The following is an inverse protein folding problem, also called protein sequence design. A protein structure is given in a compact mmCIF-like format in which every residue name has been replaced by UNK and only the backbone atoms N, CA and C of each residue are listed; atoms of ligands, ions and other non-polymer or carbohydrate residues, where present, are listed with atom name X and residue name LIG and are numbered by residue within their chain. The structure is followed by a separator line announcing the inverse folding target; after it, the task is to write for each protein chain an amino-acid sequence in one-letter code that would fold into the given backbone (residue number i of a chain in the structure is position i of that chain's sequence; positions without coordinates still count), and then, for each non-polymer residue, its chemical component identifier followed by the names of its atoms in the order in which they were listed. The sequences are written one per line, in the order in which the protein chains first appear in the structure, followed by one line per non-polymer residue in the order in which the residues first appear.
data_IF_419724809363
#
_entry.id   IF_419724809363
#
_cell.length_a   1.000
_cell.length_b   1.000
_cell.length_c   1.000
_cell.angle_alpha   90.00
_cell.angle_beta   90.00
_cell.angle_gamma   90.00
#
_symmetry.space_group_name_H-M   'P 1'
#
loop_
_entity.id
_entity.type
_entity.pdbx_description
1 polymer ?
#
# COMPACT_ATOMS: atom_id res chain seq x y z
N UNK A 1 6.28 -28.46 -21.31
CA UNK A 1 6.29 -27.13 -21.36
C UNK A 1 5.32 -26.31 -21.00
N UNK A 2 4.54 -25.59 -19.57
CA UNK A 2 3.43 -24.62 -19.16
C UNK A 2 3.63 -23.72 -20.40
N UNK A 3 2.47 -23.88 -21.44
CA UNK A 3 2.10 -22.39 -22.33
C UNK A 3 2.13 -21.22 -21.50
N UNK A 4 3.09 -20.49 -20.59
CA UNK A 4 2.78 -19.20 -19.64
C UNK A 4 2.57 -18.12 -21.38
N UNK A 5 1.71 -17.22 -20.58
CA UNK A 5 1.48 -16.13 -21.72
C UNK A 5 1.46 -14.79 -20.27
N UNK A 6 2.23 -13.99 -21.13
CA UNK A 6 2.71 -12.20 -20.81
C UNK A 6 1.92 -11.49 -21.81
N UNK A 7 1.46 -10.37 -20.77
CA UNK A 7 0.32 -8.98 -21.53
C UNK A 7 0.77 -8.31 -20.70
N UNK A 8 0.29 -7.07 -21.40
CA UNK A 8 0.26 -5.32 -20.52
C UNK A 8 -1.00 -5.01 -20.73
N UNK A 9 -1.87 -4.69 -19.54
CA UNK A 9 -3.38 -4.18 -19.59
C UNK A 9 -3.09 -2.61 -19.83
N UNK A 10 -4.09 -2.14 -20.52
CA UNK A 10 -5.40 -2.10 -21.25
C UNK A 10 -4.79 -3.63 -22.79
N UNK A 11 -5.57 -4.31 -23.02
CA UNK A 11 -4.64 -5.79 -23.53
C UNK A 11 -6.17 -6.13 -24.92
N UNK A 12 -6.13 -4.87 -26.15
CA UNK A 12 -6.91 -5.35 -27.01
C UNK A 12 -7.51 -6.30 -27.82
N UNK A 13 -5.74 -6.77 -28.20
CA UNK A 13 -5.56 -8.26 -29.25
C UNK A 13 -5.49 -9.70 -28.62
N UNK A 14 -6.79 -9.27 -27.15
CA UNK A 14 -6.59 -10.26 -26.25
C UNK A 14 -7.26 -11.87 -27.23
N UNK A 15 -7.85 -11.88 -28.19
CA UNK A 15 -8.60 -12.18 -29.22
C UNK A 15 -7.71 -13.20 -30.52
N UNK A 16 -6.69 -12.73 -30.54
CA UNK A 16 -6.03 -13.51 -31.63
C UNK A 16 -4.91 -13.99 -30.60
N UNK A 17 -4.76 -13.61 -29.35
CA UNK A 17 -3.53 -14.47 -28.74
C UNK A 17 -3.68 -15.44 -28.12
N UNK A 18 -5.37 -15.58 -27.45
CA UNK A 18 -5.70 -16.75 -26.69
C UNK A 18 -6.46 -17.59 -27.75
N UNK A 19 -6.42 -19.30 -27.98
CA UNK A 19 -7.45 -19.74 -28.33
C UNK A 19 -8.92 -19.68 -28.26
N UNK A 20 -9.71 -19.55 -28.64
CA UNK A 20 -10.96 -19.69 -28.38
C UNK A 20 -11.30 -20.77 -27.02
N UNK A 21 -11.04 -21.97 -27.14
CA UNK A 21 -11.23 -23.08 -25.73
C UNK A 21 -10.75 -22.34 -24.66
N UNK A 22 -9.84 -21.48 -24.71
CA UNK A 22 -8.64 -20.85 -23.61
C UNK A 22 -9.90 -19.55 -23.02
N UNK A 23 -10.10 -19.05 -24.34
CA UNK A 23 -11.58 -17.70 -23.64
C UNK A 23 -12.37 -17.84 -22.73
N UNK A 24 -12.95 -19.27 -22.78
CA UNK A 24 -14.71 -19.89 -22.13
C UNK A 24 -14.19 -20.13 -21.36
N UNK A 25 -12.68 -20.85 -20.83
CA UNK A 25 -12.27 -21.41 -19.78
C UNK A 25 -12.79 -20.03 -18.47
N UNK A 26 -13.45 -20.72 -17.16
CA UNK A 26 -13.66 -19.92 -16.21
C UNK A 26 -12.49 -19.96 -15.15
N UNK A 27 -12.00 -18.76 -14.93
CA UNK A 27 -10.55 -18.49 -14.20
C UNK A 27 -10.63 -17.87 -12.76
N UNK A 28 -9.91 -17.84 -11.88
CA UNK A 28 -9.28 -16.80 -10.89
C UNK A 28 -8.26 -16.16 -11.13
N UNK A 29 -8.40 -15.28 -10.30
CA UNK A 29 -7.79 -14.00 -10.30
C UNK A 29 -6.77 -13.49 -9.35
N UNK A 30 -5.55 -13.20 -9.30
CA UNK A 30 -4.24 -13.31 -8.16
C UNK A 30 -4.22 -11.77 -8.49
N UNK A 31 -4.27 -10.91 -7.77
CA UNK A 31 -3.01 -9.89 -8.36
C UNK A 31 -2.16 -10.09 -6.89
N UNK A 32 -0.94 -9.04 -7.12
CA UNK A 32 0.03 -8.72 -6.28
C UNK A 32 0.39 -7.41 -6.67
N UNK A 33 0.55 -6.62 -5.41
CA UNK A 33 0.78 -5.66 -5.13
C UNK A 33 2.18 -5.65 -4.25
N UNK A 34 3.13 -4.44 -4.46
CA UNK A 34 3.95 -4.15 -3.73
C UNK A 34 5.31 -3.42 -3.77
N UNK A 35 5.99 -3.13 -2.53
CA UNK A 35 6.79 -1.73 -2.50
C UNK A 35 8.12 -2.95 -3.00
N UNK A 36 9.20 -2.10 -3.71
CA UNK A 36 10.03 -3.24 -4.29
C UNK A 36 11.20 -2.08 -3.83
N UNK A 37 12.27 -2.59 -3.17
CA UNK A 37 13.40 -2.43 -2.46
C UNK A 37 14.08 -1.95 -3.66
N UNK A 38 15.27 -0.97 -3.48
CA UNK A 38 15.77 -0.62 -4.62
C UNK A 38 17.36 -1.30 -4.78
N UNK A 39 17.55 -2.17 -3.60
CA UNK A 39 19.09 -2.93 -3.86
C UNK A 39 18.27 -4.09 -4.35
N UNK A 40 17.15 -4.80 -4.53
CA UNK A 40 16.59 -6.04 -4.92
C UNK A 40 16.88 -5.49 -6.45
N UNK A 41 17.55 -6.41 -7.04
CA UNK A 41 17.07 -6.69 -8.26
C UNK A 41 15.70 -7.32 -8.77
N UNK A 42 15.35 -8.37 -8.10
CA UNK A 42 14.06 -8.87 -7.91
C UNK A 42 12.84 -8.05 -7.50
N UNK A 43 11.93 -8.43 -8.19
CA UNK A 43 10.81 -7.16 -8.22
C UNK A 43 9.46 -7.56 -6.70
N UNK A 44 10.12 -8.72 -6.53
CA UNK A 44 9.31 -9.22 -5.24
C UNK A 44 9.85 -10.33 -4.35
N UNK A 45 11.41 -10.28 -3.66
CA UNK A 45 11.81 -10.83 -2.53
C UNK A 45 11.30 -12.42 -3.00
N UNK A 46 11.22 -13.76 -2.58
CA UNK A 46 11.27 -14.66 -3.22
C UNK A 46 9.95 -15.03 -3.46
N UNK A 47 8.96 -14.16 -3.98
CA UNK A 47 7.56 -14.37 -4.36
C UNK A 47 7.68 -14.11 -5.49
N UNK A 48 8.36 -13.47 -6.62
CA UNK A 48 8.65 -13.03 -7.79
C UNK A 48 9.04 -14.62 -8.70
N UNK A 49 9.98 -16.06 -7.96
CA UNK A 49 10.01 -16.86 -8.50
C UNK A 49 8.52 -17.83 -8.75
N UNK A 50 7.75 -17.53 -7.85
CA UNK A 50 6.64 -18.27 -8.40
C UNK A 50 5.92 -17.72 -9.30
N UNK A 51 5.16 -16.43 -9.25
CA UNK A 51 4.72 -15.58 -10.50
C UNK A 51 5.84 -14.99 -11.57
N UNK A 52 7.10 -15.26 -11.99
CA UNK A 52 7.92 -15.22 -12.82
C UNK A 52 7.22 -13.88 -13.86
N UNK A 53 7.28 -13.07 -13.31
CA UNK A 53 6.87 -11.65 -13.99
C UNK A 53 8.22 -11.52 -14.61
N UNK A 54 8.36 -10.71 -15.69
CA UNK A 54 9.30 -9.96 -16.53
C UNK A 54 10.10 -9.36 -15.45
N UNK A 55 11.63 -9.49 -15.49
CA UNK A 55 12.60 -8.86 -14.54
C UNK A 55 12.34 -7.51 -14.91
N UNK A 56 12.50 -6.72 -13.79
CA UNK A 56 11.75 -5.15 -13.92
C UNK A 56 12.71 -4.26 -14.79
N UNK A 57 14.21 -5.04 -14.38
CA UNK A 57 15.34 -4.09 -15.85
C UNK A 57 14.81 -4.37 -17.16
N UNK A 58 14.39 -5.70 -17.64
CA UNK A 58 13.57 -5.41 -18.91
C UNK A 58 12.59 -4.90 -19.36
N UNK A 59 11.83 -4.36 -17.75
CA UNK A 59 10.57 -3.43 -17.96
C UNK A 59 11.10 -2.27 -18.54
N UNK A 60 12.06 -1.41 -17.61
CA UNK A 60 12.56 0.04 -17.64
C UNK A 60 12.82 -0.03 -19.03
N UNK A 61 13.51 -0.45 -20.09
CA UNK A 61 13.66 -0.38 -21.10
C UNK A 61 12.79 -0.46 -22.32
N UNK A 62 11.89 -0.65 -21.92
CA UNK A 62 10.21 -0.50 -23.15
C UNK A 62 9.09 0.46 -22.93
N UNK A 63 9.17 0.80 -21.82
CA UNK A 63 8.63 2.64 -21.87
C UNK A 63 8.73 3.42 -20.53
N UNK A 64 9.18 4.50 -20.95
CA UNK A 64 9.78 5.48 -20.25
C UNK A 64 8.96 6.37 -19.56
N UNK A 65 7.88 6.12 -19.87
CA UNK A 65 6.71 7.50 -19.57
C UNK A 65 5.11 6.88 -18.98
N UNK A 66 5.52 6.05 -18.47
CA UNK A 66 4.36 4.93 -17.30
C UNK A 66 4.38 5.60 -16.03
N UNK A 67 3.64 6.07 -15.65
CA UNK A 67 3.50 6.46 -13.71
C UNK A 67 3.27 5.05 -13.37
N UNK A 68 2.28 3.76 -13.79
CA UNK A 68 1.80 2.90 -13.34
C UNK A 68 1.77 1.91 -14.72
N UNK A 69 1.76 0.22 -14.86
CA UNK A 69 1.35 -0.13 -15.13
C UNK A 69 0.82 -1.51 -14.95
N UNK A 70 0.29 -2.55 -15.42
CA UNK A 70 -0.53 -3.53 -15.19
C UNK A 70 -0.01 -4.97 -15.98
N UNK A 71 0.97 -5.66 -15.18
CA UNK A 71 1.28 -6.78 -16.32
C UNK A 71 0.61 -8.13 -16.15
N UNK A 72 0.00 -8.70 -16.51
CA UNK A 72 -0.45 -9.87 -16.80
C UNK A 72 -0.01 -11.15 -17.50
N UNK A 73 -0.16 -12.00 -16.45
CA UNK A 73 0.38 -13.34 -16.66
C UNK A 73 -0.68 -14.77 -16.77
N UNK A 74 -1.37 -15.26 -17.81
CA UNK A 74 -2.38 -16.42 -17.39
C UNK A 74 -1.46 -18.12 -17.52
N UNK A 75 -1.91 -18.71 -16.33
CA UNK A 75 -0.97 -20.01 -16.27
C UNK A 75 -2.17 -20.84 -16.84
N UNK A 76 -2.32 -21.80 -17.98
CA UNK A 76 -3.35 -22.51 -18.54
C UNK A 76 -3.77 -23.42 -17.46
N UNK A 77 -2.52 -23.99 -16.78
CA UNK A 77 -2.64 -25.51 -16.26
C UNK A 77 -3.41 -25.29 -14.68
N UNK A 78 -3.06 -23.88 -14.13
CA UNK A 78 -3.87 -23.62 -12.85
C UNK A 78 -5.16 -22.94 -12.90
N UNK A 79 -4.96 -22.85 -14.58
CA UNK A 79 -6.79 -21.60 -14.49
C UNK A 79 -6.52 -20.35 -13.69
N UNK A 80 -5.53 -20.15 -13.60
CA UNK A 80 -5.05 -18.66 -12.71
C UNK A 80 -4.62 -17.38 -14.02
N UNK A 81 -4.98 -16.52 -13.31
CA UNK A 81 -4.70 -15.18 -13.90
C UNK A 81 -4.02 -14.28 -13.06
N UNK A 82 -2.77 -13.92 -13.19
CA UNK A 82 -1.65 -13.68 -11.94
C UNK A 82 -1.93 -11.90 -12.44
N UNK A 83 -1.95 -10.96 -12.03
CA UNK A 83 -1.83 -9.61 -12.10
C UNK A 83 -1.01 -8.75 -11.45
N UNK A 84 0.03 -7.99 -12.00
CA UNK A 84 0.82 -7.36 -11.31
C UNK A 84 0.70 -5.44 -11.18
N UNK A 85 0.56 -5.04 -10.29
CA UNK A 85 0.41 -3.40 -10.25
C UNK A 85 2.05 -2.97 -10.25
N UNK A 86 2.74 -2.98 -11.11
CA UNK A 86 3.47 -1.83 -11.24
C UNK A 86 3.14 -0.34 -11.36
N UNK A 87 3.45 0.04 -9.71
CA UNK A 87 3.11 1.22 -9.84
C UNK A 87 4.64 2.03 -8.98
N UNK A 88 4.61 3.10 -8.45
CA UNK A 88 4.93 4.71 -7.85
C UNK A 88 5.79 3.96 -6.56
N UNK A 89 4.93 2.54 -6.22
CA UNK A 89 5.73 1.83 -4.65
C UNK A 89 7.06 1.28 -5.23
N UNK A 90 6.70 0.94 -6.45
CA UNK A 90 8.42 0.51 -7.32
C UNK A 90 9.80 1.73 -6.89
N UNK A 91 10.55 1.16 -6.27
CA UNK A 91 11.72 1.97 -6.66
C UNK A 91 12.20 2.60 -7.59
N UNK A 92 12.41 1.91 -8.59
CA UNK A 92 12.56 1.88 -9.90
C UNK A 92 11.74 2.47 -10.87
N UNK A 93 10.69 2.33 -10.91
CA UNK A 93 9.23 3.16 -11.46
C UNK A 93 9.28 4.55 -11.11
N UNK A 94 9.56 4.76 -9.50
CA UNK A 94 9.65 6.41 -9.29
C UNK A 94 11.20 6.58 -9.89
N UNK A 95 12.06 6.22 -9.73
CA UNK A 95 13.19 6.58 -10.72
C UNK A 95 13.51 7.01 -12.19
N UNK A 96 12.49 6.30 -12.37
CA UNK A 96 12.22 6.78 -14.66
C UNK A 96 11.57 7.76 -14.73
N UNK A 97 10.35 7.90 -13.49
CA UNK A 97 9.60 9.23 -13.62
C UNK A 97 10.11 10.78 -12.69
N UNK A 98 11.32 10.28 -11.76
CA UNK A 98 11.58 11.03 -10.80
C UNK A 98 11.90 12.25 -11.42
N UNK A 99 12.69 12.50 -12.85
CA UNK A 99 13.10 13.48 -13.42
C UNK A 99 11.59 14.56 -13.74
N UNK A 100 10.70 13.98 -14.34
CA UNK A 100 9.52 14.26 -15.18
C UNK A 100 8.59 15.28 -13.49
N UNK A 101 8.27 14.12 -12.76
CA UNK A 101 8.05 14.35 -11.24
C UNK A 101 8.61 15.84 -10.46
N UNK A 102 9.93 16.26 -10.38
CA UNK A 102 10.67 17.26 -10.10
C UNK A 102 10.18 18.42 -10.90
N UNK A 103 10.14 18.21 -11.85
CA UNK A 103 9.60 19.55 -13.06
C UNK A 103 8.18 20.05 -12.91
N UNK A 104 7.18 19.16 -13.04
CA UNK A 104 5.81 19.06 -12.59
C UNK A 104 6.01 20.17 -10.85
N UNK A 105 6.80 19.60 -10.37
CA UNK A 105 6.59 20.12 -8.81
C UNK A 105 6.96 21.60 -8.79
N UNK A 106 8.02 21.49 -9.69
CA UNK A 106 8.43 23.35 -10.09
C UNK A 106 7.41 24.10 -10.27
N UNK A 107 6.37 23.69 -11.41
CA UNK A 107 5.40 24.44 -12.00
C UNK A 107 4.29 24.00 -11.60
N UNK A 108 3.87 23.32 -10.70
CA UNK A 108 2.62 23.25 -10.09
C UNK A 108 2.34 22.85 -8.35
N UNK A 109 3.75 23.27 -8.24
CA UNK A 109 3.60 22.22 -6.90
C UNK A 109 3.90 21.47 -6.34
N UNK A 110 4.78 21.28 -4.97
CA UNK A 110 4.68 19.49 -4.83
C UNK A 110 3.16 19.02 -4.34
N UNK A 111 2.19 19.55 -3.56
CA UNK A 111 1.06 18.97 -3.25
C UNK A 111 -0.08 18.72 -4.27
N UNK A 112 0.06 19.71 -5.52
CA UNK A 112 -0.69 18.98 -6.28
C UNK A 112 -0.33 17.68 -7.23
N UNK A 113 1.31 17.84 -7.43
CA UNK A 113 1.91 16.92 -8.11
C UNK A 113 1.45 15.53 -7.34
N UNK A 114 1.53 15.39 -5.94
CA UNK A 114 1.48 14.51 -5.08
C UNK A 114 0.25 13.78 -4.65
N UNK A 115 -0.83 14.73 -5.20
CA UNK A 115 -2.33 14.71 -4.76
C UNK A 115 -2.56 13.70 -6.07
N UNK A 116 -2.40 14.56 -7.74
CA UNK A 116 -2.27 13.26 -8.80
C UNK A 116 -1.94 11.95 -8.85
N UNK A 117 -0.86 11.93 -8.18
CA UNK A 117 0.05 10.91 -8.14
C UNK A 117 -0.66 9.69 -7.39
N UNK A 118 -1.29 10.34 -5.89
CA UNK A 118 -1.95 9.48 -4.97
C UNK A 118 -3.37 8.86 -5.79
N UNK A 119 -3.87 10.04 -6.47
CA UNK A 119 -5.41 9.80 -7.41
C UNK A 119 -5.13 8.78 -8.36
N UNK A 120 -4.00 8.98 -9.01
CA UNK A 120 -3.77 7.27 -10.03
C UNK A 120 -3.70 6.22 -9.57
N UNK A 121 -2.60 6.02 -8.21
CA UNK A 121 -2.17 5.10 -7.30
C UNK A 121 -3.55 4.42 -6.92
N UNK A 122 -4.64 5.45 -6.57
CA UNK A 122 -5.98 4.93 -6.06
C UNK A 122 -6.65 4.22 -7.00
N UNK A 123 -6.98 4.71 -8.26
CA UNK A 123 -7.86 4.09 -9.15
C UNK A 123 -7.17 2.68 -9.46
N UNK A 124 -5.82 2.77 -9.68
CA UNK A 124 -5.11 1.35 -10.29
C UNK A 124 -5.79 0.52 -8.65
N UNK A 125 -5.30 0.48 -7.65
CA UNK A 125 -5.55 -0.11 -6.74
C UNK A 125 -7.49 -0.31 -6.81
N UNK A 126 -8.43 0.67 -7.20
CA UNK A 126 -9.95 0.01 -6.83
C UNK A 126 -9.70 -0.74 -8.17
N UNK A 127 -9.57 -0.54 -9.32
CA UNK A 127 -8.99 -1.84 -10.43
C UNK A 127 -9.03 -3.23 -10.06
N UNK A 128 -7.49 -2.98 -9.44
CA UNK A 128 -7.43 -4.30 -8.97
C UNK A 128 -8.40 -5.24 -7.78
N UNK A 129 -8.71 -4.39 -6.94
CA UNK A 129 -9.37 -4.78 -5.89
C UNK A 129 -10.93 -5.24 -6.43
N UNK A 130 -11.31 -4.43 -7.49
CA UNK A 130 -12.55 -5.14 -8.42
C UNK A 130 -12.59 -5.78 -8.87
N UNK A 131 -11.48 -6.32 -9.75
CA UNK A 131 -11.66 -7.36 -10.73
C UNK A 131 -10.51 -8.46 -10.24
N UNK A 132 -10.32 -8.40 -9.13
CA UNK A 132 -9.50 -9.93 -8.67
C UNK A 132 -10.45 -10.31 -7.23
N UNK A 133 -10.03 -11.99 -7.28
CA UNK A 133 -10.48 -12.69 -6.06
C UNK A 133 -9.09 -12.56 -5.03
N UNK A 134 -8.01 -12.47 -5.37
CA UNK A 134 -7.13 -12.72 -4.14
C UNK A 134 -6.17 -11.22 -4.71
N UNK A 135 -5.27 -10.76 -3.43
CA UNK A 135 -4.80 -9.91 -3.40
C UNK A 135 -4.06 -9.96 -2.59
N UNK A 136 -2.66 -9.86 -2.65
CA UNK A 136 -1.24 -10.02 -2.36
C UNK A 136 -0.85 -8.62 -1.57
N UNK A 137 -0.67 -8.01 -0.68
CA UNK A 137 0.64 -7.14 -0.58
C UNK A 137 1.68 -7.77 -0.16
N UNK A 138 2.70 -7.20 -1.10
CA UNK A 138 4.13 -7.59 -0.74
C UNK A 138 4.79 -6.09 0.05
N UNK A 139 5.56 -6.70 1.40
CA UNK A 139 6.46 -5.65 1.70
C UNK A 139 7.42 -5.90 2.22
N UNK A 140 8.51 -5.18 1.77
CA UNK A 140 10.03 -5.75 2.11
C UNK A 140 10.84 -5.45 3.42
N UNK A 141 9.48 -5.18 4.65
CA UNK A 141 9.89 -5.23 6.02
C UNK A 141 8.47 -6.05 6.31
N UNK A 142 9.66 -6.63 7.98
CA UNK A 142 9.09 -7.55 8.66
C UNK A 142 7.88 -6.96 9.35
N UNK A 143 7.87 -5.34 8.97
CA UNK A 143 6.50 -4.85 10.38
C UNK A 143 5.30 -4.01 9.03
N UNK A 144 4.10 -4.60 9.34
CA UNK A 144 3.08 -4.06 8.17
C UNK A 144 3.36 -2.44 8.36
N UNK A 145 2.67 -2.07 7.28
CA UNK A 145 2.82 -0.14 6.63
C UNK A 145 1.44 0.17 7.04
N UNK A 146 1.17 0.95 8.11
CA UNK A 146 0.19 1.73 8.22
C UNK A 146 -0.14 2.86 7.43
N UNK A 147 0.70 3.14 6.64
CA UNK A 147 0.53 4.30 5.16
C UNK A 147 -0.31 3.59 3.94
N UNK A 148 0.02 2.45 3.83
CA UNK A 148 -1.00 0.99 3.18
C UNK A 148 -2.12 0.91 3.57
N UNK A 149 -2.46 0.46 5.06
CA UNK A 149 -3.73 0.41 5.49
C UNK A 149 -4.73 1.64 5.29
N UNK A 150 -3.95 2.50 5.75
CA UNK A 150 -5.15 4.31 5.50
C UNK A 150 -5.28 4.52 4.10
N UNK A 151 -4.24 3.94 3.54
CA UNK A 151 -4.97 3.90 1.74
C UNK A 151 -6.35 3.38 1.35
N UNK A 152 -5.90 1.88 1.89
CA UNK A 152 -6.90 0.82 1.93
C UNK A 152 -8.26 1.48 2.97
N UNK A 153 -8.43 1.62 3.79
CA UNK A 153 -9.42 2.31 4.33
C UNK A 153 -10.26 3.80 3.74
N UNK A 154 -9.31 4.10 2.87
CA UNK A 154 -9.65 5.16 2.05
C UNK A 154 -10.31 5.09 0.76
N UNK A 155 -9.98 4.05 0.19
CA UNK A 155 -10.50 3.09 -0.69
C UNK A 155 -12.11 3.07 -0.47
N UNK A 156 -11.93 2.00 0.53
CA UNK A 156 -13.17 1.80 1.39
C UNK A 156 -14.38 2.44 1.52
N UNK A 157 -13.66 4.14 1.44
CA UNK A 157 -15.32 5.15 1.27
C UNK A 157 -15.19 5.49 0.33
N UNK A 158 -14.57 5.24 -0.84
CA UNK A 158 -14.83 5.77 -1.95
C UNK A 158 -15.36 4.84 -3.26
N UNK A 159 -15.20 3.17 -3.10
CA UNK A 159 -15.56 2.53 -3.79
C UNK A 159 -17.26 2.18 -4.04
N UNK A 160 -17.88 2.88 -2.75
CA UNK A 160 -19.40 2.26 -3.41
C UNK A 160 -19.51 3.74 -4.94
N UNK A 161 -19.09 5.11 -4.57
CA UNK A 161 -19.06 5.72 -5.64
C UNK A 161 -18.91 5.16 -7.03
N UNK A 162 -17.48 4.41 -7.10
CA UNK A 162 -16.83 4.02 -8.04
C UNK A 162 -17.78 2.59 -9.22
N UNK A 163 -18.25 1.78 -8.00
CA UNK A 163 -19.03 0.84 -8.23
C UNK A 163 -20.16 1.50 -8.83
N UNK A 164 -21.12 2.28 -8.83
CA UNK A 164 -22.09 3.19 -9.37
C UNK A 164 -21.60 3.25 -10.91
N UNK A 165 -20.44 3.89 -11.25
CA UNK A 165 -19.92 4.24 -12.32
C UNK A 165 -19.74 2.84 -13.11
N UNK A 166 -18.92 2.06 -12.68
CA UNK A 166 -18.37 0.80 -13.36
C UNK A 166 -19.69 -0.20 -13.03
N UNK A 167 -21.12 0.03 -12.58
CA UNK A 167 -22.05 -0.72 -13.28
C UNK A 167 -22.45 -0.01 -14.00
N UNK A 168 -22.86 1.18 -14.31
CA UNK A 168 -23.15 2.24 -15.64
C UNK A 168 -22.23 2.08 -16.64
N UNK A 169 -21.51 1.24 -16.50
CA UNK A 169 -20.24 1.65 -17.77
C UNK A 169 -20.81 -0.32 -18.12
N UNK A 170 -20.34 -1.24 -17.42
CA UNK A 170 -20.41 -2.23 -17.43
C UNK A 170 -22.17 -3.13 -18.35
N UNK A 171 -23.15 -2.59 -17.41
CA UNK A 171 -24.06 -2.65 -18.14
C UNK A 171 -24.62 -2.13 -19.34
N UNK A 172 -23.90 -1.28 -19.96
CA UNK A 172 -24.09 -0.37 -21.15
C UNK A 172 -23.07 -1.70 -22.45
N UNK A 173 -22.12 -2.06 -21.78
CA UNK A 173 -21.12 -2.81 -23.12
C UNK A 173 -21.84 -3.85 -22.96
N UNK A 174 -22.17 -4.96 -21.90
CA UNK A 174 -22.37 -6.29 -21.44
C UNK A 174 -24.18 -6.61 -21.54
N UNK A 175 -24.86 -7.23 -22.76
CA UNK A 175 -26.04 -6.97 -22.46
C UNK A 175 -26.59 -8.41 -21.22
N UNK A 176 -25.49 -8.77 -20.12
CA UNK A 176 -25.90 -9.80 -19.44
C UNK A 176 -26.16 -9.28 -18.33
N UNK A 177 -27.19 -10.15 -17.79
CA UNK A 177 -27.64 -9.90 -16.18
C UNK A 177 -26.97 -10.31 -14.89
N UNK A 178 -25.46 -10.41 -14.75
CA UNK A 178 -25.14 -11.27 -13.78
C UNK A 178 -24.75 -10.07 -12.34
N UNK A 179 -24.86 -10.79 -11.33
CA UNK A 179 -24.70 -10.54 -10.12
C UNK A 179 -23.46 -9.22 -10.14
N UNK A 180 -22.21 -10.08 -10.63
CA UNK A 180 -21.48 -9.34 -11.06
C UNK A 180 -21.56 -7.77 -11.76
N UNK A 181 -22.27 -7.34 -11.92
CA UNK A 181 -22.09 -5.92 -12.52
C UNK A 181 -23.35 -5.14 -11.86
N UNK A 182 -24.33 -5.65 -11.28
CA UNK A 182 -24.62 -5.10 -9.92
C UNK A 182 -23.99 -4.66 -8.14
N UNK A 183 -22.99 -5.53 -8.36
CA UNK A 183 -22.18 -5.00 -7.69
C UNK A 183 -20.66 -4.65 -7.80
N UNK A 184 -20.44 -4.08 -9.19
CA UNK A 184 -19.58 -4.05 -9.72
C UNK A 184 -17.65 -4.61 -9.22
N UNK A 185 -17.92 -6.22 -8.76
CA UNK A 185 -16.65 -6.52 -8.13
C UNK A 185 -17.08 -8.33 -8.40
N UNK A 186 -16.04 -8.82 -8.58
CA UNK A 186 -15.88 -9.96 -8.79
C UNK A 186 -16.46 -11.24 -7.74
N UNK A 187 -16.12 -10.91 -6.26
CA UNK A 187 -16.01 -11.05 -4.96
C UNK A 187 -15.62 -10.29 -4.04
N UNK A 188 -15.79 -10.32 -2.74
CA UNK A 188 -15.23 -9.28 -1.39
C UNK A 188 -13.27 -10.08 -1.78
N UNK A 189 -12.25 -9.48 -2.36
CA UNK A 189 -11.14 -10.03 -2.56
C UNK A 189 -10.54 -10.37 -1.10
N UNK A 190 -10.20 -11.63 -0.83
CA UNK A 190 -9.52 -11.99 -0.09
C UNK A 190 -7.87 -11.24 0.13
N UNK A 191 -7.52 -10.69 0.95
CA UNK A 191 -6.06 -9.97 1.32
C UNK A 191 -4.97 -10.65 2.11
N UNK A 192 -3.76 -10.93 1.69
CA UNK A 192 -2.83 -11.91 1.70
C UNK A 192 -1.82 -10.32 1.81
N UNK A 193 -0.92 -11.01 3.31
CA UNK A 193 0.40 -10.04 3.32
C UNK A 193 1.67 -11.04 3.29
N UNK A 194 2.17 -10.71 2.51
CA UNK A 194 3.94 -11.03 2.36
C UNK A 194 5.03 -10.00 3.04
N UNK A 195 5.44 -10.48 3.97
CA UNK A 195 6.81 -9.87 4.94
C UNK A 195 8.17 -10.06 5.13
N UNK A 196 8.89 -9.47 4.07
CA UNK A 196 10.22 -9.58 4.50
C UNK A 196 10.20 -10.55 5.91
N UNK A 197 11.67 -11.53 6.11
CA UNK A 197 12.50 -11.84 6.98
C UNK A 197 12.69 -11.08 7.87
N UNK A 198 12.01 -11.13 8.79
CA UNK A 198 12.93 -10.35 10.49
C UNK A 198 14.42 -10.74 10.29
N UNK A 199 15.50 -9.94 10.73
CA UNK A 199 17.20 -10.20 10.86
C UNK A 199 17.05 -11.26 11.55
N UNK A 200 16.24 -10.93 13.18
CA UNK A 200 16.25 -11.91 14.62
C UNK A 200 16.56 -13.10 13.95
N UNK A 201 15.70 -13.29 13.17
CA UNK A 201 15.50 -15.18 13.23
C UNK A 201 16.82 -15.74 11.97
N UNK A 202 17.88 -15.01 11.46
CA UNK A 202 18.92 -15.72 10.80
C UNK A 202 20.08 -15.81 11.64
N UNK A 203 19.81 -15.84 12.48
CA UNK A 203 20.90 -16.28 14.15
C UNK A 203 20.91 -17.37 14.79
N UNK A 204 19.42 -18.10 14.49
CA UNK A 204 18.64 -19.17 14.85
C UNK A 204 19.92 -20.19 14.13
N UNK A 205 20.32 -21.58 14.99
CA UNK A 205 21.59 -22.76 14.60
C UNK A 205 20.61 -23.90 14.22
N UNK A 206 19.60 -23.91 14.27
CA UNK A 206 18.41 -24.69 13.92
C UNK A 206 17.23 -24.49 12.88
N UNK A 207 17.07 -25.37 11.70
CA UNK A 207 16.15 -24.86 10.79
C UNK A 207 14.77 -25.21 11.14
N UNK A 208 13.97 -26.02 12.15
CA UNK A 208 13.54 -26.54 12.49
C UNK A 208 12.71 -25.25 13.71
N UNK A 209 13.59 -24.60 14.56
CA UNK A 209 13.69 -23.77 15.71
C UNK A 209 13.16 -22.44 14.43
N UNK A 210 13.77 -22.07 13.40
CA UNK A 210 13.85 -21.35 12.47
C UNK A 210 12.40 -21.08 11.84
N UNK A 211 11.51 -22.31 11.41
CA UNK A 211 10.27 -22.63 10.84
C UNK A 211 9.28 -22.15 12.24
N UNK A 212 9.64 -22.76 13.01
CA UNK A 212 8.34 -22.40 14.25
C UNK A 212 8.51 -21.02 14.74
N UNK A 213 9.34 -20.65 15.09
CA UNK A 213 9.33 -18.99 15.02
C UNK A 213 8.92 -17.55 13.97
N UNK A 214 9.41 -18.23 13.06
CA UNK A 214 7.98 -17.93 11.87
C UNK A 214 6.56 -18.02 11.84
N UNK A 215 6.53 -19.28 11.74
CA UNK A 215 5.22 -19.56 12.29
C UNK A 215 4.44 -18.27 13.20
N UNK A 216 4.91 -18.23 14.44
CA UNK A 216 4.64 -17.71 15.38
C UNK A 216 4.63 -15.95 15.58
N UNK A 217 5.50 -15.67 14.96
CA UNK A 217 5.34 -14.36 14.27
C UNK A 217 4.51 -13.73 13.59
N UNK A 218 4.48 -14.96 12.41
CA UNK A 218 3.36 -14.97 11.14
C UNK A 218 1.69 -14.79 12.28
N UNK A 219 1.56 -15.77 12.93
CA UNK A 219 0.32 -15.75 14.11
C UNK A 219 0.02 -13.96 14.52
N UNK A 220 1.22 -13.91 15.23
CA UNK A 220 1.45 -12.51 16.02
C UNK A 220 1.31 -11.22 15.25
N UNK A 221 1.61 -11.62 14.04
CA UNK A 221 1.28 -10.76 13.03
C UNK A 221 -0.02 -9.91 12.59
N UNK A 222 -0.61 -11.44 12.44
CA UNK A 222 -1.97 -11.78 11.26
C UNK A 222 -3.06 -11.16 13.08
N UNK A 223 -2.85 -11.60 14.40
CA UNK A 223 -3.32 -11.18 15.35
C UNK A 223 -3.73 -9.46 15.67
N UNK A 224 -2.29 -8.92 15.35
CA UNK A 224 -2.13 -7.73 15.42
C UNK A 224 -3.00 -6.51 14.28
N UNK A 225 -2.34 -6.96 13.11
CA UNK A 225 -3.28 -7.06 11.54
C UNK A 225 -4.76 -7.29 11.57
N UNK A 226 -5.27 -8.10 12.86
CA UNK A 226 -6.82 -8.70 12.37
C UNK A 226 -7.17 -7.33 13.50
N UNK A 227 -6.56 -7.15 14.86
CA UNK A 227 -6.82 -6.11 15.92
C UNK A 227 -7.11 -4.28 14.94
N UNK A 228 -6.07 -4.22 14.46
CA UNK A 228 -5.92 -2.73 13.50
C UNK A 228 -7.15 -2.74 12.66
N UNK A 229 -7.67 -4.02 11.76
CA UNK A 229 -8.59 -3.70 10.51
C UNK A 229 -9.67 -3.90 11.03
N UNK A 230 -10.15 -4.14 12.41
CA UNK A 230 -11.39 -4.78 13.53
C UNK A 230 -11.18 -3.03 14.19
N UNK A 231 -10.66 -2.32 14.51
CA UNK A 231 -10.56 -1.33 14.94
C UNK A 231 -10.96 -0.34 14.11
N UNK A 232 -10.54 -0.29 13.29
CA UNK A 232 -10.67 0.85 11.96
C UNK A 232 -11.39 0.43 11.38
N UNK A 233 -12.84 -0.05 11.80
CA UNK A 233 -13.53 -0.62 11.08
C UNK A 233 -13.79 -1.21 9.18
N UNK A 234 -12.46 -1.22 8.70
CA UNK A 234 -12.37 -2.18 7.25
C UNK A 234 -13.12 -3.07 7.82
N UNK A 235 -12.66 -4.07 8.27
CA UNK A 235 -13.51 -5.26 8.01
C UNK A 235 -14.64 -5.33 9.19
N UNK A 236 -15.89 -6.38 7.69
CA UNK A 236 -17.48 -6.13 8.63
C UNK A 236 -17.57 -7.44 8.64
N UNK A 237 -18.83 -7.63 9.84
CA UNK A 237 -19.27 -9.60 9.80
C UNK A 237 -19.39 -9.97 8.50
N UNK A 238 -20.49 -8.89 7.37
CA UNK A 238 -20.06 -9.77 6.61
C UNK A 238 -19.61 -8.76 5.25
N UNK A 239 -18.32 -10.17 4.72
CA UNK A 239 -17.95 -9.54 4.01
C UNK A 239 -17.85 -9.13 2.52
N UNK A 240 -19.65 -9.17 2.00
CA UNK A 240 -20.11 -8.50 1.53
C UNK A 240 -20.27 -6.68 1.50
N UNK A 241 -20.07 -6.33 2.28
CA UNK A 241 -20.81 -5.22 2.64
C UNK A 241 -18.51 -4.16 2.95
N UNK A 242 -17.91 -5.63 2.64
CA UNK A 242 -16.37 -5.14 2.87
C UNK A 242 -15.70 -4.78 1.45
N UNK A 243 -14.93 -3.81 1.85
CA UNK A 243 -14.03 -3.64 0.87
C UNK A 243 -13.27 -4.62 0.02
N UNK A 244 -12.50 -5.57 1.24
CA UNK A 244 -11.82 -6.88 1.02
C UNK A 244 -12.33 -7.52 2.35
N UNK A 245 -11.92 -8.86 2.36
CA UNK A 245 -12.10 -9.75 3.57
C UNK A 245 -10.75 -10.36 4.11
N UNK A 246 -10.76 -11.28 5.17
CA UNK A 246 -9.60 -11.50 5.36
C UNK A 246 -9.76 -12.94 5.76
N UNK A 247 -9.34 -13.76 5.81
CA UNK A 247 -9.64 -15.64 6.07
C UNK A 247 -9.28 -15.25 7.28
N UNK A 248 -10.50 -16.17 8.58
CA UNK A 248 -10.89 -15.83 9.54
C UNK A 248 -10.20 -17.35 10.39
N UNK A 249 -10.28 -18.41 9.29
CA UNK A 249 -9.76 -19.98 9.59
C UNK A 249 -8.29 -20.31 8.41
N UNK A 250 -8.19 -19.53 7.65
CA UNK A 250 -6.99 -19.61 6.84
C UNK A 250 -6.01 -18.87 7.25
N UNK A 251 -4.48 -19.29 7.38
CA UNK A 251 -3.62 -18.15 7.58
C UNK A 251 -3.35 -17.00 6.31
N UNK A 252 -3.28 -15.83 6.63
CA UNK A 252 -3.28 -14.28 5.44
C UNK A 252 -1.73 -13.77 6.29
N UNK A 253 -1.16 -13.81 6.52
CA UNK A 253 0.32 -13.51 6.42
C UNK A 253 1.11 -14.87 6.21
N UNK A 254 2.24 -14.52 5.37
CA UNK A 254 3.50 -14.98 4.86
C UNK A 254 4.26 -14.10 5.20
N UNK A 255 5.09 -14.41 6.09
CA UNK A 255 7.31 -14.20 6.00
C UNK A 255 7.82 -15.07 5.48
N UNK A 256 8.84 -14.10 4.53
CA UNK A 256 9.55 -14.76 3.57
C UNK A 256 10.54 -15.72 4.28
N UNK A 257 11.08 -16.66 3.72
CA UNK A 257 12.01 -17.86 4.38
C UNK A 257 13.23 -16.56 4.03
N UNK A 258 14.13 -16.55 5.51
CA UNK A 258 15.80 -15.72 5.25
C UNK A 258 16.29 -16.35 3.77
N UNK A 259 16.96 -14.96 3.15
CA UNK A 259 17.77 -15.49 2.00
C UNK A 259 18.62 -16.43 2.13
N UNK A 260 18.86 -17.35 1.16
CA UNK A 260 19.79 -18.63 1.05
C UNK A 260 21.77 -17.29 1.02
N UNK A 261 21.54 -16.15 0.34
CA UNK A 261 22.80 -15.60 0.17
C UNK A 261 22.23 -14.00 0.08
N UNK A 262 22.86 -13.49 0.73
CA UNK A 262 23.31 -11.71 1.02
C UNK A 262 24.48 -12.27 -0.47
N UNK A 263 24.87 -10.73 -0.61
CA UNK A 263 25.79 -10.07 -1.63
C UNK A 263 27.33 -9.89 -1.01
N UNK A 264 26.65 -10.38 0.70
CA UNK A 264 28.39 -10.14 1.64
C UNK A 264 28.94 -11.87 1.34
N UNK A 265 28.04 -12.42 1.67
CA UNK A 265 28.42 -14.05 1.67
C UNK A 265 28.53 -14.44 0.25
N UNK A 266 29.01 -13.54 -0.91
CA UNK A 266 29.37 -13.73 -2.39
C UNK A 266 31.03 -13.36 -1.66
N UNK A 267 31.31 -12.25 -1.32
CA UNK A 267 32.79 -12.04 -0.58
C UNK A 267 33.36 -12.96 0.10
N UNK A 268 32.73 -13.40 1.41
CA UNK A 268 32.66 -14.94 2.34
C UNK A 268 33.13 -15.87 1.60
N UNK A 269 32.18 -16.20 0.46
CA UNK A 269 32.54 -17.34 -0.15
C UNK A 269 33.45 -17.29 -1.53
N UNK A 270 33.86 -15.94 -1.44
CA UNK A 270 35.08 -15.93 -2.74
C UNK A 270 36.43 -15.97 -1.26
N UNK A 271 36.35 -15.73 -0.62
CA UNK A 271 37.40 -15.75 0.23
C UNK A 271 37.44 -17.01 1.21
N UNK A 272 36.72 -17.87 1.21
CA UNK A 272 36.64 -19.17 1.79
C UNK A 272 37.07 -20.02 0.52
N UNK A 273 37.32 -19.73 -0.53
CA UNK A 273 37.51 -20.16 -1.77
C UNK A 273 39.15 -19.29 -2.13
N UNK A 274 39.65 -18.30 -1.07
CA UNK A 274 40.93 -18.72 -1.31
C UNK A 274 41.52 -19.69 -1.02
N UNK A 275 42.22 -20.77 -1.39
CA UNK A 275 42.91 -21.74 -1.12
C UNK A 275 44.08 -21.15 -0.10
N UNK A 276 43.84 -21.12 1.65
CA UNK A 276 44.84 -21.49 2.24
C UNK A 276 45.91 -22.54 2.16
N UNK A 277 47.37 -22.30 1.76
CA UNK A 277 48.07 -23.26 1.60
C UNK A 277 48.09 -23.85 2.96
N UNK A 278 47.52 -24.73 3.54
CA UNK A 278 47.55 -25.78 4.54
C UNK A 278 47.93 -27.20 4.06
N UNK A 279 48.63 -27.44 3.98
CA UNK A 279 48.84 -29.07 3.57
C UNK A 279 48.53 -29.80 4.76
N UNK A 280 47.56 -30.43 4.86
CA UNK A 280 46.95 -31.48 5.97
C UNK A 280 45.82 -32.20 5.16
N UNK A 281 45.88 -33.23 4.25
CA UNK A 281 45.57 -34.16 3.79
C UNK A 281 43.97 -34.62 5.07
N UNK A 282 43.43 -34.09 5.06
CA UNK A 282 41.45 -35.20 5.48
C UNK A 282 40.93 -35.70 4.11
N UNK A 283 40.77 -36.48 4.03
CA UNK A 283 39.44 -37.02 2.58
C UNK A 283 38.28 -36.10 3.25
N UNK A 284 37.35 -35.39 2.36
CA UNK A 284 36.29 -34.53 2.95
C UNK A 284 35.31 -35.01 1.48
N UNK A 285 34.36 -35.47 1.54
CA UNK A 285 33.91 -36.46 0.71
C UNK A 285 33.05 -35.11 -0.41
N UNK A 286 32.91 -35.65 -1.76
CA UNK A 286 32.17 -34.80 -2.47
C UNK A 286 30.75 -34.47 -2.31
N UNK A 287 30.52 -33.29 -1.54
CA UNK A 287 29.04 -32.57 -1.48
C UNK A 287 28.49 -32.23 -2.50
N UNK A 288 27.51 -33.33 -3.42
CA UNK A 288 26.77 -33.28 -4.10
C UNK A 288 25.90 -31.76 -4.36
N UNK A 289 26.10 -31.11 -5.37
CA UNK A 289 25.04 -29.99 -5.52
C UNK A 289 23.44 -30.14 -5.41
N UNK A 290 22.77 -30.41 -3.87
CA UNK A 290 21.71 -30.28 -3.81
C UNK A 290 21.17 -29.01 -4.24
N UNK A 291 20.58 -29.20 -5.23
CA UNK A 291 19.21 -28.77 -5.83
C UNK A 291 18.40 -27.63 -4.87
N UNK A 292 18.08 -26.12 -5.07
CA UNK A 292 17.44 -25.47 -4.49
C UNK A 292 16.05 -25.50 -4.07
N UNK A 293 15.82 -27.05 -4.54
CA UNK A 293 14.47 -27.13 -4.40
C UNK A 293 13.86 -28.23 -2.82
N UNK A 294 14.95 -28.77 -2.29
CA UNK A 294 14.63 -29.68 -1.80
C UNK A 294 14.89 -29.16 0.19
N UNK A 295 13.74 -28.87 1.46
CA UNK A 295 13.60 -29.08 2.19
C UNK A 295 13.88 -27.86 2.87
N UNK A 296 12.71 -27.08 2.86
CA UNK A 296 11.83 -26.41 3.87
C UNK A 296 10.26 -27.22 3.90
N UNK A 297 10.46 -28.69 4.77
CA UNK A 297 8.93 -29.38 5.00
C UNK A 297 8.07 -28.36 5.31
N UNK A 298 7.13 -28.10 4.51
CA UNK A 298 6.04 -27.34 4.42
C UNK A 298 5.80 -25.62 4.87
N UNK A 299 6.76 -24.68 4.73
CA UNK A 299 6.56 -23.49 4.56
C UNK A 299 7.55 -22.98 3.38
N UNK A 300 6.34 -23.04 2.42
CA UNK A 300 6.67 -22.58 1.22
C UNK A 300 5.50 -21.83 0.86
N UNK A 301 6.06 -20.52 -0.04
CA UNK A 301 4.69 -19.44 -0.28
C UNK A 301 3.66 -19.93 -1.72
N UNK A 302 4.09 -20.91 -2.08
CA UNK A 302 3.26 -21.93 -3.48
C UNK A 302 2.48 -22.51 -2.77
N UNK A 303 2.85 -23.33 -1.50
CA UNK A 303 1.28 -24.21 -0.68
C UNK A 303 0.63 -23.28 -0.07
N UNK A 304 0.81 -22.08 0.54
CA UNK A 304 0.36 -21.28 1.16
C UNK A 304 -0.27 -20.31 0.33
N UNK A 305 -0.43 -19.97 -1.14
CA UNK A 305 -0.85 -19.25 -2.05
C UNK A 305 -2.06 -20.67 -2.64
N UNK A 306 -1.52 -21.70 -3.05
CA UNK A 306 -2.54 -22.44 -3.85
C UNK A 306 -3.53 -23.03 -2.61
N UNK A 307 -3.23 -23.34 -0.93
CA UNK A 307 -4.74 -23.38 -0.56
C UNK A 307 -6.05 -22.15 -0.88
N UNK A 308 -5.35 -21.01 -1.06
CA UNK A 308 -6.42 -19.96 -1.10
C UNK A 308 -6.84 -19.81 -2.69
N UNK A 309 -6.10 -20.69 -3.74
CA UNK A 309 -6.24 -20.38 -4.88
C UNK A 309 -7.39 -22.08 -5.18
N UNK A 310 -7.32 -22.94 -4.37
CA UNK A 310 -7.97 -24.01 -4.27
C UNK A 310 -9.53 -24.01 -4.09
N UNK A 311 -9.20 -23.06 -3.00
CA UNK A 311 -10.71 -22.66 -2.27
C UNK A 311 -11.15 -21.74 -2.89
N UNK A 312 -10.78 -21.14 -3.87
CA UNK A 312 -11.48 -19.88 -4.66
C UNK A 312 -12.07 -20.89 -6.06
N UNK A 313 -11.80 -21.78 -6.41
CA UNK A 313 -11.86 -22.96 -7.53
C UNK A 313 -13.10 -23.31 -7.24
N UNK A 314 -13.36 -24.47 -5.97
CA UNK A 314 -14.24 -25.21 -5.57
C UNK A 314 -15.62 -24.65 -4.90
N UNK A 315 -14.94 -23.41 -3.59
CA UNK A 315 -16.25 -23.69 -2.75
C UNK A 315 -16.56 -21.75 -3.00
N UNK A 316 -15.53 -21.01 -2.72
CA UNK A 316 -15.83 -19.65 -3.01
C UNK A 316 -15.16 -19.53 -1.48
N UNK A 317 -15.44 -17.81 -1.17
CA UNK A 317 -14.51 -17.46 0.12
C UNK A 317 -15.80 -17.13 1.13
N UNK A 318 -16.08 -18.13 2.22
CA UNK A 318 -16.79 -18.18 3.37
C UNK A 318 -16.27 -17.29 4.45
N UNK A 319 -15.95 -15.75 4.34
CA UNK A 319 -15.56 -14.74 5.29
C UNK A 319 -15.99 -14.31 6.33
N UNK A 320 -17.55 -14.64 6.13
CA UNK A 320 -18.24 -13.98 7.15
C UNK A 320 -18.51 -14.59 9.10
N UNK A 321 -18.57 -13.51 9.30
CA UNK A 321 -18.03 -13.56 10.78
C UNK A 321 -19.77 -13.15 11.94
N UNK A 322 -19.55 -14.20 12.74
CA UNK A 322 -20.31 -13.93 14.03
C UNK A 322 -21.63 -14.65 13.43
N UNK A 323 -22.74 -14.13 13.56
CA UNK A 323 -23.95 -14.49 13.31
C UNK A 323 -24.06 -14.75 11.28
N UNK A 324 -23.26 -14.28 10.83
CA UNK A 324 -23.74 -14.26 9.26
C UNK A 324 -22.22 -15.69 8.75
N UNK A 325 -21.81 -16.66 9.30
CA UNK A 325 -20.96 -17.23 9.09
C UNK A 325 -21.52 -18.98 7.84
N UNK A 326 -23.13 -18.24 8.42
CA UNK A 326 -24.02 -19.28 7.08
C UNK A 326 -24.03 -18.79 6.07
N UNK A 327 -24.26 -17.75 6.22
CA UNK A 327 -24.42 -17.14 4.96
C UNK A 327 -23.59 -17.01 3.87
N UNK A 328 -23.45 -17.76 2.58
CA UNK A 328 -23.03 -17.66 1.39
C UNK A 328 -22.79 -16.27 0.51
N UNK A 329 -21.20 -15.96 0.82
CA UNK A 329 -21.42 -14.67 0.23
C UNK A 329 -21.29 -14.32 -1.17
N UNK A 330 -20.76 -13.19 -1.55
CA UNK A 330 -21.05 -13.35 -3.54
C UNK A 330 -20.00 -13.66 -4.26
N UNK A 331 -20.16 -14.57 -5.18
CA UNK A 331 -18.88 -15.14 -5.43
C UNK A 331 -18.57 -15.16 -7.12
N UNK A 332 -18.19 -15.00 -7.78
CA UNK A 332 -18.92 -15.04 -9.65
C UNK A 332 -17.19 -14.85 -10.16
N UNK A 333 -17.01 -15.91 -10.82
CA UNK A 333 -15.93 -16.65 -11.59
C UNK A 333 -16.14 -16.52 -13.12
N UNK A 334 -15.56 -15.46 -14.12
CA UNK A 334 -15.78 -14.95 -14.86
C UNK A 334 -14.98 -15.82 -15.77
N UNK A 335 -15.44 -15.95 -17.23
CA UNK A 335 -15.01 -16.48 -18.44
C UNK A 335 -13.58 -15.10 -18.63
N UNK A 336 -12.56 -15.83 -19.14
CA UNK A 336 -11.30 -15.03 -19.58
C UNK A 336 -11.56 -13.94 -20.46
N UNK A 337 -12.81 -14.91 -21.57
CA UNK A 337 -13.07 -13.32 -22.31
C UNK A 337 -13.62 -12.41 -21.61
N UNK A 338 -14.75 -12.62 -21.12
CA UNK A 338 -15.78 -11.64 -20.31
C UNK A 338 -14.86 -10.86 -19.19
N UNK A 339 -13.84 -11.31 -18.38
CA UNK A 339 -13.08 -10.64 -17.90
C UNK A 339 -12.03 -9.52 -18.69
N UNK A 340 -11.45 -9.98 -19.66
CA UNK A 340 -10.45 -8.79 -20.51
C UNK A 340 -11.91 -8.19 -20.94
N UNK A 341 -13.12 -8.15 -21.84
CA UNK A 341 -13.67 -6.97 -22.59
C UNK A 341 -14.23 -5.80 -20.79
N UNK A 342 -14.82 -6.76 -19.86
CA UNK A 342 -14.81 -5.80 -18.48
C UNK A 342 -13.53 -4.84 -18.13
N UNK A 343 -12.79 -5.58 -18.10
CA UNK A 343 -10.92 -4.92 -17.78
C UNK A 343 -10.97 -3.82 -18.31
N UNK A 344 -10.72 -4.37 -20.26
CA UNK A 344 -10.65 -2.92 -20.78
C UNK A 344 -11.24 -1.79 -20.87
N UNK A 345 -12.35 -2.30 -20.96
CA UNK A 345 -13.73 -1.58 -21.06
C UNK A 345 -13.84 -0.34 -19.95
N UNK A 346 -12.97 -1.07 -18.67
CA UNK A 346 -12.91 -0.18 -17.36
C UNK A 346 -11.78 1.08 -17.54
N UNK A 347 -10.62 -0.08 -18.05
CA UNK A 347 -9.32 1.18 -18.14
C UNK A 347 -9.25 2.08 -19.32
N UNK A 348 -9.99 1.70 -20.24
CA UNK A 348 -9.93 2.72 -21.47
C UNK A 348 -11.48 3.74 -21.09
N UNK A 349 -11.98 3.99 -19.85
CA UNK A 349 -12.95 5.12 -19.44
C UNK A 349 -12.64 5.98 -19.10
N UNK A 350 -12.70 7.51 -19.41
CA UNK A 350 -12.04 8.47 -19.21
C UNK A 350 -12.40 8.67 -17.54
N UNK A 351 -13.24 8.59 -16.91
CA UNK A 351 -13.90 8.63 -15.76
C UNK A 351 -13.48 8.09 -14.81
N UNK A 352 -13.18 6.72 -15.30
CA UNK A 352 -13.18 5.63 -14.53
C UNK A 352 -11.71 4.82 -14.54
N UNK A 353 -11.50 4.89 -15.64
CA UNK A 353 -9.86 4.49 -15.92
C UNK A 353 -8.77 5.54 -15.63
N UNK A 354 -7.70 4.43 -15.99
CA UNK A 354 -6.30 5.03 -14.86
C UNK A 354 -5.79 5.77 -16.20
N UNK A 355 -5.80 6.31 -17.44
CA UNK A 355 -5.60 6.78 -18.21
C UNK A 355 -5.01 8.67 -18.27
N UNK A 356 -6.67 9.04 -17.76
CA UNK A 356 -6.67 10.18 -18.12
C UNK A 356 -5.89 11.04 -16.41
N UNK A 357 -4.83 11.29 -16.32
CA UNK A 357 -4.31 12.24 -15.16
C UNK A 357 -5.06 13.61 -14.86
N UNK A 358 -5.80 14.39 -15.78
CA UNK A 358 -6.72 15.14 -15.81
C UNK A 358 -7.97 15.23 -15.40
N UNK A 359 -8.83 13.60 -15.50
CA UNK A 359 -9.69 13.25 -15.10
C UNK A 359 -10.01 13.24 -13.86
N UNK A 360 -10.24 14.15 -13.00
CA UNK A 360 -10.37 14.04 -11.25
C UNK A 360 -11.54 13.24 -10.83
N UNK A 361 -11.52 12.18 -9.98
CA UNK A 361 -12.31 11.22 -9.49
C UNK A 361 -13.11 12.08 -8.35
N UNK A 362 -13.75 12.61 -8.10
CA UNK A 362 -13.84 13.82 -7.34
C UNK A 362 -14.18 13.89 -5.77
N UNK A 363 -14.66 12.34 -5.52
CA UNK A 363 -14.85 11.91 -4.48
C UNK A 363 -13.92 11.19 -3.68
N UNK A 364 -12.46 10.98 -4.72
CA UNK A 364 -11.31 10.70 -4.05
C UNK A 364 -10.76 12.24 -3.63
N UNK A 365 -10.64 13.10 -4.90
CA UNK A 365 -9.55 14.63 -4.50
C UNK A 365 -10.25 14.95 -3.38
N UNK A 366 -11.87 14.90 -2.91
CA UNK A 366 -12.28 15.10 -1.63
C UNK A 366 -11.91 14.77 -0.32
N UNK A 367 -10.98 13.39 -0.32
CA UNK A 367 -9.95 12.59 0.50
C UNK A 367 -8.81 12.64 0.44
N UNK A 368 -8.14 12.66 -0.56
CA UNK A 368 -6.67 12.93 -1.06
C UNK A 368 -6.39 13.72 -0.95
N UNK A 369 -7.35 15.69 -1.50
CA UNK A 369 -6.57 16.47 -1.82
C UNK A 369 -5.77 17.05 -0.54
N UNK A 370 -4.90 17.79 -0.80
CA UNK A 370 -4.36 18.20 -0.21
C UNK A 370 -5.23 19.26 0.99
N UNK A 371 -6.16 19.96 0.29
CA UNK A 371 -7.47 20.33 1.28
C UNK A 371 -7.74 19.44 2.64
N UNK A 372 -7.51 18.69 2.55
CA UNK A 372 -7.71 17.74 4.20
C UNK A 372 -6.32 18.04 4.94
N UNK A 373 -5.36 18.12 4.30
CA UNK A 373 -3.88 19.04 5.30
C UNK A 373 -4.06 20.22 5.29
N UNK A 374 -4.59 21.10 4.09
CA UNK A 374 -4.73 22.59 3.81
C UNK A 374 -5.99 22.79 4.98
N UNK A 375 -7.01 22.22 5.46
CA UNK A 375 -8.04 23.12 6.28
C UNK A 375 -6.94 23.08 7.48
N UNK A 376 -6.28 22.89 7.85
CA UNK A 376 -5.20 23.01 9.01
C UNK A 376 -4.43 24.14 8.13
N UNK A 377 -3.83 24.03 6.91
CA UNK A 377 -2.95 25.46 6.20
C UNK A 377 -3.88 26.95 5.83
N UNK A 378 -4.74 26.44 4.85
CA UNK A 378 -5.81 26.83 4.84
C UNK A 378 -6.61 27.80 5.91
N UNK A 379 -7.32 26.90 6.91
CA UNK A 379 -7.64 27.93 8.10
C UNK A 379 -6.75 28.92 9.03
N UNK A 380 -5.35 28.40 8.84
CA UNK A 380 -4.13 29.27 9.14
C UNK A 380 -3.82 30.36 8.37
N UNK A 381 -3.70 30.24 7.44
CA UNK A 381 -3.75 31.50 6.11
C UNK A 381 -4.71 32.79 6.29
N UNK A 382 -5.96 31.91 6.06
CA UNK A 382 -7.35 32.36 6.28
C UNK A 382 -7.37 33.31 7.38
N UNK A 383 -6.88 32.55 8.59
CA UNK A 383 -6.70 33.03 10.11
C UNK A 383 -5.70 34.32 10.44
N UNK A 384 -4.57 33.78 9.76
CA UNK A 384 -3.23 34.55 9.47
C UNK A 384 -3.47 36.37 8.58
N UNK A 385 -3.88 36.01 7.13
CA UNK A 385 -4.06 37.03 6.38
C UNK A 385 -4.59 38.21 6.97
N UNK A 386 -5.61 37.49 7.54
CA UNK A 386 -6.17 38.93 8.45
C UNK A 386 -5.84 39.26 9.52
N UNK A 387 -5.20 38.85 10.47
CA UNK A 387 -4.28 39.11 11.48
C UNK A 387 -3.09 39.87 11.04
N UNK A 388 -2.61 39.57 10.26
CA UNK A 388 -0.84 40.24 9.51
C UNK A 388 -1.83 41.53 8.61
N UNK A 389 -2.83 41.32 8.57
CA UNK A 389 -3.71 42.69 7.73
C UNK A 389 -4.33 43.49 8.59
N UNK A 390 -4.76 43.10 9.03
CA UNK A 390 -5.13 44.01 10.74
C UNK A 390 -4.01 44.12 11.50
N UNK A 391 -2.89 43.96 11.70
CA UNK A 391 -1.90 44.11 12.27
C UNK A 391 -0.73 45.50 11.30
N UNK A 392 -1.47 45.16 9.93
CA UNK A 392 -0.29 46.22 8.93
C UNK A 392 -1.32 47.51 9.13
N UNK A 393 -2.49 46.92 9.46
CA UNK A 393 -3.33 48.63 8.96
C UNK A 393 -3.54 49.20 10.27
N UNK A 394 -3.38 48.41 11.68
CA UNK A 394 -3.42 49.14 13.22
C UNK A 394 -1.98 49.81 13.11
N UNK A 395 -0.90 48.62 12.58
CA UNK A 395 0.70 49.99 12.49
C UNK A 395 0.52 51.14 11.33
N UNK A 396 -0.28 51.11 10.36
CA UNK A 396 -0.26 52.15 9.66
C UNK A 396 -0.95 53.51 10.24
N UNK A 397 -2.07 53.29 10.69
CA UNK A 397 -2.98 54.33 11.89
C UNK A 397 -1.91 55.16 12.60
N UNK A 398 -0.50 54.55 13.15
CA UNK A 398 0.29 55.16 14.17
C UNK A 398 1.35 55.96 13.55
N UNK A 399 1.94 55.91 12.35
CA UNK A 399 2.36 56.73 11.38
C UNK A 399 1.93 57.23 10.32
N UNK A 400 1.51 58.21 10.85
CA UNK A 400 1.04 59.89 9.88
C UNK A 400 2.39 59.85 9.29
N UNK A 401 2.54 59.51 7.88
CA UNK A 401 3.47 59.94 6.55
C UNK A 401 3.93 58.15 5.95
N UNK A 402 3.50 58.74 4.54
CA UNK A 402 3.58 57.50 3.75
C UNK A 402 5.00 57.38 3.32
N UNK A 403 6.50 56.67 3.10
CA UNK A 403 7.28 55.81 2.85
C UNK A 403 6.62 54.99 1.64
N UNK A 404 7.38 54.35 0.53
CA UNK A 404 6.86 53.96 -0.80
C UNK A 404 6.30 52.14 -0.58
N UNK A 405 5.60 51.95 -1.04
CA UNK A 405 5.07 50.55 -0.99
C UNK A 405 6.63 49.93 -0.83
N UNK A 406 7.19 49.70 -1.29
CA UNK A 406 8.31 48.55 -1.31
C UNK A 406 9.05 48.23 -0.64
N UNK A 407 9.62 49.05 0.47
CA UNK A 407 10.62 49.09 1.39
C UNK A 407 9.62 48.39 2.50
N UNK A 408 8.00 48.49 2.52
CA UNK A 408 7.30 47.97 3.72
C UNK A 408 7.08 46.51 3.48
N UNK A 409 6.95 45.59 2.02
CA UNK A 409 7.07 44.26 1.78
C UNK A 409 8.10 43.94 2.57
N UNK A 410 9.15 44.05 2.70
CA UNK A 410 9.86 43.55 3.16
C UNK A 410 10.13 43.78 4.74
N UNK A 411 9.64 44.77 5.50
CA UNK A 411 9.54 44.53 7.19
C UNK A 411 8.46 42.91 7.45
N UNK A 412 7.37 42.72 6.25
CA UNK A 412 6.87 41.76 6.93
C UNK A 412 7.67 40.34 6.66
N UNK A 413 8.57 40.48 6.21
CA UNK A 413 9.90 38.94 6.59
C UNK A 413 10.40 39.17 7.65
N UNK A 414 10.19 40.56 8.56
CA UNK A 414 11.18 40.29 9.74
C UNK A 414 10.47 40.68 11.02
N UNK A 415 9.41 40.26 11.10
CA UNK A 415 8.75 40.45 12.53
C UNK A 415 8.39 38.90 12.81
N UNK A 416 9.98 38.38 13.48
CA UNK A 416 10.11 37.67 14.43
C UNK A 416 9.72 38.51 16.07
N UNK A 417 8.89 37.82 16.88
CA UNK A 417 9.14 38.76 18.15
C UNK A 417 10.43 38.80 18.77
N UNK A 418 10.63 39.59 19.15
CA UNK A 418 12.02 39.83 19.83
C UNK A 418 12.21 39.59 21.26
N UNK A 419 12.69 38.92 21.71
CA UNK A 419 12.71 38.37 22.54
C UNK A 419 13.26 39.13 24.53
N UNK A 420 13.81 40.39 23.60
CA UNK A 420 13.70 41.40 25.07
C UNK A 420 12.38 41.87 25.44
N UNK A 421 11.52 42.28 24.95
CA UNK A 421 10.22 42.84 25.71
C UNK A 421 9.41 41.75 26.72
N UNK A 422 10.03 40.21 26.23
CA UNK A 422 9.05 39.44 27.73
C UNK A 422 10.45 39.43 28.96
N UNK A 423 11.59 40.11 28.74
CA UNK A 423 12.05 40.45 29.98
C UNK A 423 11.66 41.31 30.86
N UNK A 424 11.41 42.56 30.02
CA UNK A 424 10.99 43.86 30.71
C UNK A 424 9.67 43.43 31.31
N UNK A 425 8.77 42.56 31.01
CA UNK A 425 7.60 42.29 31.37
C UNK A 425 7.44 41.85 32.54
N UNK A 426 8.24 40.44 32.66
CA UNK A 426 8.69 39.77 33.88
C UNK A 426 9.52 40.14 35.18
N UNK A 427 10.37 41.23 34.77
CA UNK A 427 11.07 41.98 35.98
C UNK A 427 9.72 42.84 36.80
N UNK A 428 8.58 43.57 36.23
CA UNK A 428 7.90 44.38 36.46
C UNK A 428 6.75 43.36 37.22
N UNK A 429 6.88 42.24 37.05
CA UNK A 429 5.68 41.17 37.46
C UNK A 429 6.55 40.51 38.95
N UNK A 430 8.09 40.60 38.45
CA UNK A 430 8.40 39.95 39.81
C UNK A 430 8.80 41.21 40.89
N UNK A 431 8.62 42.39 40.67
CA UNK A 431 8.87 43.39 41.74
C UNK A 431 7.41 44.03 42.53
N UNK A 432 6.54 43.42 41.41
CA UNK A 432 5.13 43.40 42.06
C UNK A 432 4.89 42.09 43.35
N UNK A 433 5.14 41.33 43.19
CA UNK A 433 4.83 39.81 44.20
C UNK A 433 5.50 39.48 45.07
N UNK A 434 6.69 40.15 45.53
CA UNK A 434 7.90 40.57 46.72
C UNK A 434 7.52 41.40 47.90
N UNK A 435 5.80 41.79 48.08
CA UNK A 435 5.57 42.23 49.15
C UNK A 435 4.02 42.22 49.88
N UNK A 436 3.85 40.85 49.63
CA UNK A 436 2.12 40.33 49.91
C UNK A 436 2.41 38.98 50.51
N UNK A 437 3.57 38.26 52.09
CA UNK A 437 3.11 37.61 53.01
C UNK A 437 4.31 37.50 54.06
N UNK A 438 3.75 37.47 55.09
CA UNK A 438 2.92 36.05 55.79
C UNK A 438 1.85 36.32 56.34
N UNK A 439 1.05 35.34 56.98
CA UNK A 439 1.32 34.34 57.78
C UNK A 439 0.03 33.03 57.30
N UNK A 440 0.26 32.00 56.76
CA UNK A 440 -0.70 30.88 57.50
C UNK A 440 0.00 30.28 58.73
N UNK A 441 -0.68 29.68 59.38
CA UNK A 441 -0.47 28.44 59.85
C UNK A 441 -1.93 27.69 60.07
N UNK A 442 -1.92 26.93 59.36
CA UNK A 442 -2.14 25.25 60.81
C UNK A 442 -3.83 25.12 60.75
N UNK A 443 -4.13 23.90 60.02
CA UNK A 443 -4.76 22.50 60.27
C UNK A 443 -5.33 22.12 59.11
N UNK A 444 -5.03 20.56 59.03
CA UNK A 444 -5.33 19.65 58.18
C UNK A 444 -6.51 18.49 58.35
N UNK A 445 -7.05 18.24 57.19
CA UNK A 445 -7.95 16.66 57.22
C UNK A 445 -9.14 16.17 58.01
N UNK A 446 -9.85 15.85 57.69
CA UNK A 446 -10.54 14.57 57.69
C UNK A 446 -11.94 14.24 58.70
N UNK A 447 -12.96 14.38 57.39
CA UNK A 447 -14.01 13.85 58.22
C UNK A 447 -14.43 12.28 57.74
N UNK A 448 -14.54 11.28 58.47
CA UNK A 448 -15.22 9.65 57.99
C UNK A 448 -16.26 9.99 58.86
N UNK A 449 -17.35 9.29 58.67
CA UNK A 449 -18.38 8.95 58.81
C UNK A 449 -19.11 8.05 59.93
N UNK A 450 -19.47 8.63 60.96
CA UNK A 450 -20.79 8.08 61.70
C UNK A 450 -21.26 9.07 62.29
N UNK A 451 -22.84 8.41 62.05
CA UNK A 451 -23.72 7.48 62.74
C UNK A 451 -25.06 7.56 61.53
#
# INVERSE_FOLDING_TARGET
MASEKHFDLPFDDFQSYFGSCVLSQKIVIVSLIGKTNWAEKKSFGGVDKIFRFRKLTDVIQNDPSGMFRIEGRYVVDEKVLYLNLVGPWSAHCLNSVWKQVIQDMKEMGFLHCWNAHTNICARALLFIFTMSHIVIIDHPSHTPDHSTLQLLKLLSYVRPKYQILQTNLLTRIMDFKDEWFFQGRLCSPRLLFVLACPPDILFEDSEEEQVLRIKKIERAIEDRLYMILRKSRIVKYVCNRAFYSIAPNDEFVFVENPPADEPVDQLERFLSNVPINDESDSDEEEIYLHDFSTLKKGHTFQQFLQKHITKAHNEGFYDNMGKYTHVKPFFQRPTLKTWFEAANAILHDPDIGIGNALSVFPAMDNLTSAETHLTGVNSRSQAAVPLTMAMYQSNRSQRLNPPSRDRQGAMMKLARPDKKEDKRKLQIHKRKTRKASPDRSSNPSGRQSKT
#
